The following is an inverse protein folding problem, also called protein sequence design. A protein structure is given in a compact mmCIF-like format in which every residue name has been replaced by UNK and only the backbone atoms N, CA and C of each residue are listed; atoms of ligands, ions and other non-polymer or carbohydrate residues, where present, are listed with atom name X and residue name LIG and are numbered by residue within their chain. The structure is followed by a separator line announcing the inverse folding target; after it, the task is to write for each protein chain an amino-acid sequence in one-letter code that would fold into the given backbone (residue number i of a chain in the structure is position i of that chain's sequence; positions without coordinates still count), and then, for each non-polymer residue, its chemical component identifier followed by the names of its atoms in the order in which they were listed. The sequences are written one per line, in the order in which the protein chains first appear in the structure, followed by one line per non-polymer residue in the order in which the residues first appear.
data_IF_141546780601
#
_entry.id   IF_141546780601
#
_cell.length_a   1.000
_cell.length_b   1.000
_cell.length_c   1.000
_cell.angle_alpha   90.00
_cell.angle_beta   90.00
_cell.angle_gamma   90.00
#
_symmetry.space_group_name_H-M   'P 1'
#
loop_
_entity.id
_entity.type
_entity.pdbx_description
1 polymer ?
#
# COMPACT_ATOMS: atom_id res chain seq x y z
N UNK A 1 5.87 0.51 -11.14
CA UNK A 1 4.71 0.57 -10.92
C UNK A 1 4.73 2.00 -10.22
N UNK A 2 4.05 2.84 -9.66
CA UNK A 2 3.76 3.46 -9.34
C UNK A 2 3.86 3.61 -7.54
N UNK A 3 4.45 4.84 -6.50
CA UNK A 3 4.62 4.93 -5.47
C UNK A 3 4.03 5.82 -4.59
N UNK A 4 3.04 5.80 -3.82
CA UNK A 4 2.39 7.00 -3.65
C UNK A 4 2.19 7.19 -1.55
N UNK A 5 2.92 8.18 -1.31
CA UNK A 5 3.45 8.69 0.19
C UNK A 5 1.98 8.57 1.02
N UNK A 6 2.15 8.01 1.98
CA UNK A 6 0.72 8.16 2.66
C UNK A 6 1.36 8.56 4.27
N UNK A 7 0.46 9.30 5.08
CA UNK A 7 0.61 9.20 6.79
C UNK A 7 0.87 8.08 7.20
N UNK A 8 0.06 7.43 7.13
CA UNK A 8 -0.44 6.23 8.15
C UNK A 8 -0.73 5.22 7.44
N UNK A 9 0.43 4.50 7.30
CA UNK A 9 -0.23 2.95 6.37
C UNK A 9 -0.86 2.10 6.49
N UNK A 10 -0.61 2.21 8.12
CA UNK A 10 -1.76 0.77 8.63
C UNK A 10 -3.50 1.24 8.58
N UNK A 11 -3.26 2.65 8.51
CA UNK A 11 -4.50 3.42 8.74
C UNK A 11 -5.39 2.91 7.01
N UNK A 12 -4.12 3.36 6.26
CA UNK A 12 -4.64 3.39 4.77
C UNK A 12 -5.32 1.90 4.28
N UNK A 13 -4.32 1.05 4.78
CA UNK A 13 -4.97 -0.54 4.06
C UNK A 13 -5.85 -1.01 4.82
N UNK A 14 -6.46 -0.72 6.28
CA UNK A 14 -7.37 -1.23 6.69
C UNK A 14 -8.49 -0.21 5.94
N UNK A 15 -8.61 1.04 5.63
CA UNK A 15 -9.72 1.61 4.79
C UNK A 15 -9.89 1.22 3.32
N UNK A 16 -8.62 0.89 3.32
CA UNK A 16 -8.69 -0.07 1.94
C UNK A 16 -9.37 -1.16 1.73
N UNK A 17 -9.17 -2.10 2.16
CA UNK A 17 -9.67 -3.49 2.85
C UNK A 17 -11.14 -3.19 2.99
N UNK A 18 -11.43 -2.40 3.96
CA UNK A 18 -12.76 -1.92 4.20
C UNK A 18 -14.07 -1.99 2.96
N UNK A 19 -13.03 -1.15 2.22
CA UNK A 19 -13.55 -0.46 0.49
C UNK A 19 -13.94 -1.74 -0.69
N UNK A 20 -12.96 -2.97 -0.24
CA UNK A 20 -12.94 -3.77 -1.38
C UNK A 20 -12.35 -4.03 -1.94
N UNK A 21 -10.63 -2.86 -1.50
CA UNK A 21 -9.64 -3.00 -2.71
C UNK A 21 -8.99 -4.59 -2.24
N UNK A 22 -8.58 -4.62 -3.22
CA UNK A 22 -7.33 -6.03 -2.66
C UNK A 22 -6.20 -5.69 -3.14
N UNK A 23 -5.82 -6.06 -1.73
CA UNK A 23 -3.83 -5.96 -1.10
C UNK A 23 -3.19 -6.64 -1.73
N UNK A 24 -2.09 -7.14 -1.84
CA UNK A 24 -1.00 -7.41 -2.46
C UNK A 24 -0.65 -7.94 -0.14
N UNK A 25 -0.11 -6.88 0.33
CA UNK A 25 0.03 -6.85 1.76
C UNK A 25 -1.15 -6.26 2.46
N UNK A 26 -1.09 -6.47 3.38
CA UNK A 26 -2.69 -6.18 4.26
C UNK A 26 -2.03 -5.49 5.13
N UNK A 27 -0.90 -5.80 5.33
CA UNK A 27 0.03 -5.40 6.91
C UNK A 27 1.36 -4.81 6.25
N UNK A 28 2.15 -3.76 6.66
CA UNK A 28 2.98 -2.74 6.24
C UNK A 28 3.93 -3.85 6.63
N UNK A 29 5.20 -3.65 5.53
CA UNK A 29 6.43 -4.23 5.54
C UNK A 29 7.49 -3.91 5.34
N UNK A 30 8.73 -3.68 5.51
CA UNK A 30 9.64 -2.96 5.57
C UNK A 30 10.26 -2.84 4.07
N UNK A 31 10.54 -1.56 3.99
CA UNK A 31 11.00 -1.10 2.62
C UNK A 31 12.27 -0.92 2.62
N UNK A 32 13.19 -0.17 1.31
CA UNK A 32 14.27 0.89 1.41
C UNK A 32 14.53 1.73 2.38
N UNK A 33 15.61 1.77 3.11
CA UNK A 33 15.32 3.39 3.32
C UNK A 33 14.59 3.07 4.74
N UNK A 34 14.41 1.95 5.54
CA UNK A 34 13.34 1.95 6.61
C UNK A 34 12.01 2.43 6.78
N UNK A 35 11.57 3.25 5.18
CA UNK A 35 10.16 2.98 4.96
C UNK A 35 9.21 1.62 5.27
N UNK A 36 8.05 1.78 5.55
CA UNK A 36 7.32 0.64 5.47
C UNK A 36 6.44 0.92 4.31
N UNK A 37 6.58 0.42 3.65
CA UNK A 37 5.69 -0.34 2.50
C UNK A 37 4.63 -1.22 2.22
N UNK A 38 3.42 -1.16 1.29
CA UNK A 38 2.70 -1.87 1.18
C UNK A 38 2.14 -1.97 -0.07
N UNK A 39 1.77 -3.06 -0.91
CA UNK A 39 1.42 -2.73 -2.32
C UNK A 39 0.09 -3.32 -2.40
N UNK A 40 -0.94 -2.48 -3.56
CA UNK A 40 -2.03 -2.87 -3.76
C UNK A 40 -2.16 -3.74 -5.00
N UNK A 41 -2.84 -4.77 -4.98
CA UNK A 41 -3.07 -5.34 -6.62
C UNK A 41 -3.58 -4.92 -7.47
N UNK A 42 -2.81 -5.05 -8.30
CA UNK A 42 -3.08 -4.86 -9.56
C UNK A 42 -4.40 -4.75 -10.22
N UNK A 43 -5.21 -5.87 -10.04
CA UNK A 43 -6.60 -6.10 -10.31
C UNK A 43 -7.37 -5.11 -9.75
N UNK A 44 -7.23 -3.93 -8.86
CA UNK A 44 -7.61 -3.20 -8.17
C UNK A 44 -7.38 -1.81 -8.80
N UNK A 45 -6.83 -1.18 -9.60
CA UNK A 45 -5.80 -0.42 -9.91
C UNK A 45 -5.84 -0.39 -11.02
N UNK A 46 -6.29 -1.28 -11.90
CA UNK A 46 -6.54 -0.90 -13.86
C UNK A 46 -5.61 -1.63 -14.22
N UNK A 47 -4.61 -2.70 -13.71
CA UNK A 47 -2.96 -3.45 -13.99
C UNK A 47 -2.26 -2.75 -13.56
N UNK A 48 -2.48 -1.38 -13.10
CA UNK A 48 -0.98 -0.81 -12.45
C UNK A 48 -1.39 -1.15 -10.74
N UNK A 49 0.48 -1.90 -10.69
CA UNK A 49 0.88 -2.00 -9.15
C UNK A 49 1.49 -0.60 -8.55
N UNK A 50 0.60 -0.49 -7.47
CA UNK A 50 0.47 0.77 -6.70
C UNK A 50 1.22 0.12 -5.30
N UNK A 51 2.10 1.20 -5.29
CA UNK A 51 2.86 1.00 -3.88
C UNK A 51 2.52 2.07 -3.14
N UNK A 52 2.13 1.53 -1.58
CA UNK A 52 2.28 2.72 -0.45
C UNK A 52 3.30 2.99 0.30
N UNK A 53 3.87 4.00 0.32
CA UNK A 53 4.99 4.25 1.07
C UNK A 53 4.59 5.29 2.33
N UNK A 54 5.26 4.85 3.61
CA UNK A 54 5.09 5.57 4.61
C UNK A 54 6.88 6.06 5.65
N UNK A 55 7.19 6.89 5.60
CA UNK A 55 8.54 7.06 5.31
C UNK A 55 8.48 7.53 7.39
N UNK A 56 9.28 7.06 8.13
CA UNK A 56 9.60 7.07 9.98
C UNK A 56 9.53 8.51 10.10
#
# INVERSE_FOLDING_TARGET
HVAVRVENLEAALAELKEKGIRLIDEKPRRGAGGAMIAFVHPKSTGGVLLELCQRG
#
